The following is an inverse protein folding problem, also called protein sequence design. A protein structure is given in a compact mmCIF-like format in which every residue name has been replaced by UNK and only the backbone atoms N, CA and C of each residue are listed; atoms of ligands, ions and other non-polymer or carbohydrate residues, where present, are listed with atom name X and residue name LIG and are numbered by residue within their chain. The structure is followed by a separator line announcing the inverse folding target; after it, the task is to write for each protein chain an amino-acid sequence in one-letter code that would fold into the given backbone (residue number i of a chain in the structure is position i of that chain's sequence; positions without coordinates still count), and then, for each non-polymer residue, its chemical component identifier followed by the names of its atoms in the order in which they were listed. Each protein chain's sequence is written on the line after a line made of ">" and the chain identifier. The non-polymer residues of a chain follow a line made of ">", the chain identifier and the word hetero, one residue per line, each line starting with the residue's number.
data_IF_682609642833
#
_entry.id   IF_682609642833
#
_cell.length_a   1.000
_cell.length_b   1.000
_cell.length_c   1.000
_cell.angle_alpha   90.00
_cell.angle_beta   90.00
_cell.angle_gamma   90.00
#
_symmetry.space_group_name_H-M   'P 1'
#
loop_
_entity.id
_entity.type
_entity.pdbx_description
1 polymer ?
#
# COMPACT_ATOMS: atom_id res chain seq x y z
N UNK A 1 -8.76 -9.69 32.78
CA UNK A 1 -7.56 -8.54 32.49
C UNK A 1 -7.07 -8.84 31.37
N UNK A 2 -7.63 -8.16 30.13
CA UNK A 2 -7.20 -7.92 28.81
C UNK A 2 -7.89 -7.13 27.47
N UNK A 3 -7.82 -5.26 28.33
CA UNK A 3 -8.62 -4.83 27.54
C UNK A 3 -7.90 -3.58 27.87
N UNK A 4 -6.85 -3.65 28.08
CA UNK A 4 -6.03 -2.55 28.35
C UNK A 4 -4.42 -2.65 26.80
N UNK A 5 -3.97 -3.47 26.93
CA UNK A 5 -3.30 -3.92 25.62
C UNK A 5 -3.45 -3.43 24.33
N UNK A 6 -4.66 -2.37 23.98
CA UNK A 6 -5.19 -2.77 22.63
C UNK A 6 -5.55 -0.52 22.43
N UNK A 7 -4.98 -0.06 23.54
CA UNK A 7 -5.20 1.11 23.33
C UNK A 7 -4.01 1.96 23.14
N UNK A 8 -2.76 1.19 23.21
CA UNK A 8 -1.21 1.98 23.17
C UNK A 8 -0.85 1.52 21.79
N UNK A 9 -1.28 0.84 20.98
CA UNK A 9 -1.11 0.94 19.83
C UNK A 9 -1.69 2.01 18.91
N UNK A 10 -3.12 2.62 19.36
CA UNK A 10 -3.67 4.22 18.76
C UNK A 10 -2.76 5.27 19.00
N UNK A 11 -1.95 5.27 20.41
CA UNK A 11 -1.30 6.74 20.06
C UNK A 11 0.36 7.05 19.39
N UNK A 12 0.95 5.76 18.44
CA UNK A 12 1.45 5.78 18.01
C UNK A 12 1.72 6.81 16.35
N UNK A 13 0.06 6.74 16.37
CA UNK A 13 -0.28 7.66 15.21
C UNK A 13 -0.34 9.12 15.28
N UNK A 14 -0.19 9.87 16.12
CA UNK A 14 -0.69 10.34 16.90
C UNK A 14 0.64 11.82 16.58
N UNK A 15 2.16 11.18 16.65
CA UNK A 15 2.97 11.86 16.54
C UNK A 15 3.22 12.36 15.03
N UNK A 16 2.42 11.93 14.41
CA UNK A 16 2.86 12.48 12.68
C UNK A 16 2.61 14.11 13.22
N UNK A 17 2.25 14.72 13.37
CA UNK A 17 1.53 16.35 13.65
C UNK A 17 1.91 17.31 14.62
N UNK A 18 1.84 16.34 15.71
CA UNK A 18 2.13 17.22 17.37
C UNK A 18 3.29 18.04 17.68
N UNK A 19 4.42 17.69 16.89
CA UNK A 19 6.03 18.59 17.26
C UNK A 19 6.04 19.72 16.48
N UNK A 20 4.97 19.45 15.58
CA UNK A 20 5.64 21.10 15.17
C UNK A 20 4.97 22.70 15.60
N UNK A 21 4.37 22.67 16.26
CA UNK A 21 3.00 23.47 16.85
C UNK A 21 3.92 24.66 18.39
N UNK A 22 5.05 24.19 18.91
CA UNK A 22 5.47 24.51 20.05
C UNK A 22 6.64 25.34 20.13
N UNK A 23 7.28 25.38 18.65
CA UNK A 23 8.67 26.44 18.78
C UNK A 23 8.19 27.58 17.73
N UNK A 24 6.89 27.81 17.23
CA UNK A 24 7.05 28.67 16.17
C UNK A 24 6.45 30.08 16.48
N UNK A 25 6.74 30.26 17.87
CA UNK A 25 6.06 32.19 18.40
C UNK A 25 7.38 33.00 18.13
N UNK A 26 8.31 32.70 17.66
CA UNK A 26 9.52 33.32 17.66
C UNK A 26 9.94 33.56 16.71
N UNK A 27 9.75 33.10 15.56
CA UNK A 27 10.14 34.33 14.31
C UNK A 27 8.89 33.95 13.25
N UNK A 28 8.48 35.56 13.07
CA UNK A 28 7.67 35.78 12.39
C UNK A 28 8.27 36.41 10.91
N UNK A 29 7.93 36.95 10.36
CA UNK A 29 8.03 37.56 9.12
C UNK A 29 9.42 36.98 8.30
N UNK A 30 8.81 36.12 7.67
CA UNK A 30 9.49 36.08 5.93
C UNK A 30 8.49 35.17 5.45
N UNK A 31 8.21 35.89 4.13
CA UNK A 31 7.37 36.01 3.12
C UNK A 31 7.02 34.37 2.17
N UNK A 32 6.20 33.48 2.58
CA UNK A 32 6.52 32.33 1.73
C UNK A 32 5.48 32.68 0.67
N UNK A 33 5.44 33.25 -0.10
CA UNK A 33 5.35 33.32 -1.77
C UNK A 33 6.04 32.07 -2.33
N UNK A 34 6.72 31.28 -1.96
CA UNK A 34 6.85 30.11 -2.84
C UNK A 34 6.10 28.54 -2.52
N UNK A 35 4.86 28.86 -3.41
CA UNK A 35 4.52 27.38 -3.63
C UNK A 35 5.28 26.63 -4.30
N UNK A 36 5.71 25.84 -3.51
CA UNK A 36 6.94 24.48 -3.74
C UNK A 36 6.80 24.43 -4.62
N UNK A 37 6.66 23.99 -5.96
CA UNK A 37 5.46 22.75 -7.04
C UNK A 37 6.11 21.63 -6.91
N UNK A 38 5.54 20.79 -5.83
CA UNK A 38 5.23 19.22 -5.71
C UNK A 38 4.85 18.60 -6.65
N UNK A 39 4.12 19.22 -7.78
CA UNK A 39 3.41 18.68 -8.71
C UNK A 39 4.38 17.99 -10.07
N UNK A 40 5.00 18.89 -10.58
CA UNK A 40 6.17 18.78 -11.25
C UNK A 40 7.32 17.94 -10.75
N UNK A 41 8.27 18.08 -9.63
CA UNK A 41 8.89 16.76 -9.53
C UNK A 41 7.98 15.57 -9.02
N UNK A 42 6.93 15.35 -8.49
CA UNK A 42 5.90 14.16 -9.10
C UNK A 42 5.43 13.65 -10.11
N UNK A 43 5.55 14.94 -11.09
CA UNK A 43 5.16 14.51 -12.60
C UNK A 43 6.19 13.54 -13.02
N UNK A 44 7.51 14.11 -13.49
CA UNK A 44 9.08 13.96 -13.89
C UNK A 44 9.26 12.51 -12.84
N UNK A 45 9.21 12.10 -11.82
CA UNK A 45 9.25 10.72 -11.10
C UNK A 45 8.13 9.64 -11.32
N UNK A 46 7.33 10.07 -11.41
CA UNK A 46 6.18 9.38 -11.90
C UNK A 46 6.27 8.77 -13.33
N UNK A 47 6.76 9.30 -14.16
CA UNK A 47 7.62 8.56 -15.70
C UNK A 47 8.52 7.88 -15.56
N UNK A 48 9.59 8.22 -14.75
CA UNK A 48 10.80 7.04 -14.04
C UNK A 48 9.40 5.48 -13.70
N UNK A 49 8.44 5.88 -12.93
CA UNK A 49 7.71 4.38 -12.58
C UNK A 49 6.54 4.10 -14.06
N UNK A 50 6.54 4.40 -14.61
CA UNK A 50 5.70 4.45 -16.13
C UNK A 50 7.01 3.43 -17.17
N UNK A 51 8.03 3.93 -16.96
CA UNK A 51 8.95 3.12 -17.37
C UNK A 51 9.84 2.10 -17.19
N UNK A 52 9.32 1.70 -16.36
CA UNK A 52 10.42 0.06 -15.20
C UNK A 52 8.81 -0.97 -15.96
N UNK A 53 8.57 -1.50 -16.86
CA UNK A 53 7.59 -2.08 -17.63
C UNK A 53 7.93 -2.93 -18.38
N UNK A 54 7.83 -4.58 -17.91
CA UNK A 54 7.13 -5.16 -18.68
C UNK A 54 5.70 -5.21 -19.82
N UNK A 55 5.62 -5.58 -20.75
CA UNK A 55 4.49 -5.43 -21.87
C UNK A 55 3.38 -5.83 -21.13
N UNK A 56 2.48 -4.91 -20.55
CA UNK A 56 1.32 -4.82 -19.87
C UNK A 56 0.06 -5.07 -20.67
N UNK A 57 -0.70 -5.61 -20.00
CA UNK A 57 -2.54 -5.82 -21.19
C UNK A 57 -2.97 -4.03 -21.18
N UNK A 58 -3.67 -4.14 -21.86
CA UNK A 58 -4.96 -2.75 -21.93
C UNK A 58 -5.62 -2.75 -20.63
N UNK A 59 -6.42 -4.10 -19.99
CA UNK A 59 -7.31 -3.93 -18.82
C UNK A 59 -6.13 -3.60 -17.84
N UNK A 60 -4.83 -4.02 -17.63
CA UNK A 60 -3.71 -3.89 -16.55
C UNK A 60 -4.02 -2.32 -16.43
N UNK A 61 -3.81 -1.81 -17.39
CA UNK A 61 -3.13 -0.45 -17.76
C UNK A 61 -4.55 0.09 -17.44
N UNK A 62 -5.58 0.25 -17.59
CA UNK A 62 -7.05 0.84 -17.18
C UNK A 62 -6.66 1.09 -15.89
N UNK A 63 -6.78 -0.28 -14.92
CA UNK A 63 -6.82 -1.14 -13.45
C UNK A 63 -5.64 0.08 -12.95
N UNK A 64 -4.11 -0.15 -13.13
CA UNK A 64 -3.25 0.63 -12.45
C UNK A 64 -3.29 2.24 -12.41
N UNK A 65 -3.61 2.70 -13.99
CA UNK A 65 -3.91 4.01 -14.16
C UNK A 65 -4.97 4.16 -13.32
N UNK A 66 -6.13 3.46 -13.04
CA UNK A 66 -7.49 4.19 -12.47
C UNK A 66 -6.90 4.35 -10.51
N UNK A 67 -5.79 3.26 -9.99
CA UNK A 67 -5.23 3.01 -8.67
C UNK A 67 -4.65 4.36 -8.80
N UNK A 68 -3.48 4.90 -9.64
CA UNK A 68 -2.75 5.98 -9.68
C UNK A 68 -3.43 6.86 -9.68
N UNK A 69 -4.46 7.48 -9.92
CA UNK A 69 -5.06 8.41 -9.60
C UNK A 69 -5.95 8.88 -8.42
N UNK A 70 -6.18 7.15 -7.99
CA UNK A 70 -7.05 7.36 -6.72
C UNK A 70 -6.15 7.78 -5.70
N UNK A 71 -5.06 7.31 -5.73
CA UNK A 71 -3.63 7.51 -4.74
C UNK A 71 -2.94 8.59 -4.90
N UNK A 72 -3.12 9.51 -5.94
CA UNK A 72 -2.36 10.68 -5.96
C UNK A 72 -3.29 11.70 -5.04
N UNK A 73 -5.02 11.32 -5.14
CA UNK A 73 -5.79 12.34 -4.30
C UNK A 73 -5.51 11.45 -2.81
N UNK A 74 -6.03 10.25 -2.67
CA UNK A 74 -5.87 10.01 -0.95
C UNK A 74 -4.69 10.12 -0.56
N UNK A 75 -3.38 10.65 -0.42
CA UNK A 75 -2.59 10.86 -0.38
C UNK A 75 -2.34 12.41 -0.01
N UNK A 76 -2.91 12.76 -0.39
CA UNK A 76 -2.84 14.27 -0.19
C UNK A 76 -3.44 14.60 1.37
N UNK A 77 -4.34 13.68 1.73
CA UNK A 77 -4.98 14.22 2.83
C UNK A 77 -4.66 12.81 4.30
N UNK A 78 -4.28 13.53 5.12
CA UNK A 78 -4.19 12.59 6.37
C UNK A 78 -4.98 11.28 6.54
N UNK A 79 -5.96 11.73 6.70
CA UNK A 79 -7.62 11.18 6.50
C UNK A 79 -7.42 9.72 5.07
N UNK A 80 -7.22 10.16 4.14
CA UNK A 80 -6.91 9.57 2.52
C UNK A 80 -5.48 8.48 3.00
N UNK A 81 -4.37 8.57 3.53
CA UNK A 81 -3.32 7.83 4.02
C UNK A 81 -3.49 6.94 4.92
N UNK A 82 -4.63 7.06 5.97
CA UNK A 82 -5.29 6.34 6.89
C UNK A 82 -6.31 5.26 5.80
N UNK A 83 -6.98 5.80 5.49
CA UNK A 83 -7.76 4.70 4.78
C UNK A 83 -6.96 3.97 3.65
N UNK A 84 -5.93 4.07 2.93
CA UNK A 84 -4.75 3.61 2.51
C UNK A 84 -4.21 2.62 3.14
N UNK A 85 -3.45 2.81 4.19
CA UNK A 85 -2.81 2.31 5.60
C UNK A 85 -3.90 0.76 5.98
N UNK A 86 -4.99 1.69 6.09
CA UNK A 86 -6.44 0.35 6.33
C UNK A 86 -6.47 -0.43 5.74
N UNK A 87 -6.63 -0.37 4.07
CA UNK A 87 -7.00 -1.31 2.90
C UNK A 87 -5.73 -2.01 2.95
N UNK A 88 -4.10 -1.64 3.18
CA UNK A 88 -3.66 -2.69 3.23
C UNK A 88 -3.06 -3.58 4.21
N UNK A 89 -3.82 -3.14 5.78
CA UNK A 89 -3.84 -3.95 6.61
C UNK A 89 -5.04 -5.43 6.12
N UNK A 90 -5.94 -5.04 5.45
CA UNK A 90 -6.76 -5.89 5.23
C UNK A 90 -6.48 -7.02 4.29
N UNK A 91 -5.82 -6.50 3.15
CA UNK A 91 -5.13 -7.09 2.51
C UNK A 91 -3.74 -7.90 3.02
N UNK A 92 -3.21 -7.44 4.21
CA UNK A 92 -2.34 -8.39 4.76
C UNK A 92 -2.61 -9.23 5.14
N UNK A 93 -4.03 -9.36 5.98
CA UNK A 93 -4.64 -10.23 6.70
C UNK A 93 -5.57 -11.27 5.90
N UNK A 94 -5.93 -10.89 4.85
CA UNK A 94 -6.32 -11.98 4.09
C UNK A 94 -5.40 -12.77 2.89
N UNK A 95 -4.19 -12.01 3.04
CA UNK A 95 -2.92 -12.78 2.23
C UNK A 95 -2.43 -13.89 3.64
N UNK A 96 -2.45 -13.50 4.80
CA UNK A 96 -1.99 -14.11 5.84
C UNK A 96 -2.80 -15.72 6.26
N UNK A 97 -3.78 -15.11 6.10
CA UNK A 97 -5.33 -15.97 6.18
C UNK A 97 -5.24 -17.29 4.76
N UNK A 98 -4.62 -16.85 3.99
CA UNK A 98 -4.49 -17.49 3.06
C UNK A 98 -3.70 -18.67 2.56
N UNK A 99 -2.48 -18.04 3.21
CA UNK A 99 -1.49 -18.37 3.50
C UNK A 99 -1.62 -20.01 4.35
N UNK A 100 -2.04 -19.82 5.60
CA UNK A 100 -2.39 -20.45 6.77
C UNK A 100 -3.21 -21.67 6.07
N UNK A 101 -4.28 -20.82 5.72
CA UNK A 101 -5.27 -22.05 5.07
C UNK A 101 -5.11 -23.08 4.29
N UNK A 102 -3.86 -22.84 2.92
CA UNK A 102 -3.12 -23.54 2.35
C UNK A 102 -2.55 -24.81 2.84
N UNK A 103 -1.51 -23.92 4.39
CA UNK A 103 -0.80 -24.88 4.63
C UNK A 103 -1.77 -26.30 5.32
N UNK A 104 -3.07 -25.32 6.26
CA UNK A 104 -3.82 -26.41 6.96
C UNK A 104 -4.58 -27.56 5.98
N UNK A 105 -4.80 -27.29 4.48
CA UNK A 105 -5.00 -27.82 4.07
C UNK A 105 -4.70 -29.49 4.05
N UNK A 106 -3.19 -30.07 4.48
CA UNK A 106 -2.95 -31.03 5.45
C UNK A 106 -2.20 -32.05 3.48
N UNK A 107 -2.42 -31.77 2.70
CA UNK A 107 -1.69 -32.24 1.56
C UNK A 107 -0.54 -31.49 0.48
N UNK A 108 0.36 -32.13 -0.19
CA UNK A 108 0.62 -31.77 -0.90
C UNK A 108 0.22 -30.50 -2.14
N UNK A 109 0.88 -29.87 -1.89
CA UNK A 109 0.44 -28.31 -2.63
C UNK A 109 0.80 -28.10 -4.13
N UNK A 110 0.15 -28.77 -4.58
CA UNK A 110 0.07 -28.27 -6.55
C UNK A 110 0.94 -27.33 -6.84
N UNK A 111 1.73 -27.63 -8.03
CA UNK A 111 2.47 -26.37 -8.70
C UNK A 111 1.77 -25.04 -9.32
N UNK A 112 0.87 -24.86 -9.20
CA UNK A 112 0.19 -23.70 -9.29
C UNK A 112 -0.66 -22.95 -8.47
N UNK A 113 -0.81 -24.15 -7.11
CA UNK A 113 -1.11 -23.03 -5.95
C UNK A 113 -0.11 -22.69 -5.42
N UNK A 114 1.39 -23.38 -5.53
CA UNK A 114 2.36 -22.92 -4.49
C UNK A 114 2.96 -21.60 -5.68
N UNK A 115 3.09 -21.32 -7.00
CA UNK A 115 3.33 -20.10 -7.77
C UNK A 115 2.31 -19.34 -7.22
N UNK A 116 0.71 -19.40 -6.55
CA UNK A 116 0.03 -18.19 -6.23
C UNK A 116 0.46 -17.96 -4.71
N UNK A 117 0.79 -18.71 -4.03
CA UNK A 117 1.41 -18.70 -2.52
C UNK A 117 2.81 -17.96 -2.34
N UNK A 118 3.87 -18.35 -3.49
CA UNK A 118 4.60 -17.77 -3.25
C UNK A 118 4.30 -15.79 -4.19
N UNK A 119 3.28 -16.09 -4.74
CA UNK A 119 2.81 -14.32 -5.08
C UNK A 119 2.67 -13.78 -4.36
N UNK A 120 1.69 -14.40 -3.52
CA UNK A 120 0.54 -13.89 -1.73
C UNK A 120 1.79 -13.35 -1.17
N UNK A 121 3.26 -14.45 -0.81
CA UNK A 121 4.12 -14.02 0.09
C UNK A 121 4.84 -12.60 -0.10
N UNK A 122 4.86 -12.59 -1.58
CA UNK A 122 5.69 -11.17 -1.88
C UNK A 122 4.65 -9.87 -1.58
N UNK A 123 3.36 -10.39 -1.83
CA UNK A 123 2.33 -9.01 -1.74
C UNK A 123 2.35 -9.23 -0.07
N UNK A 124 2.79 -10.07 0.67
CA UNK A 124 2.62 -9.87 2.66
C UNK A 124 3.94 -8.99 2.94
N UNK A 125 4.78 -9.30 1.81
CA UNK A 125 6.49 -8.79 2.22
C UNK A 125 6.24 -7.08 1.78
N UNK A 126 5.64 -6.63 0.94
CA UNK A 126 5.36 -5.36 0.17
C UNK A 126 4.25 -4.54 1.13
N UNK A 127 3.10 -5.45 1.91
CA UNK A 127 2.55 -4.83 2.95
C UNK A 127 3.26 -4.16 4.05
N UNK A 128 4.00 -5.32 4.80
CA UNK A 128 4.89 -4.60 5.81
C UNK A 128 5.91 -3.57 5.68
N UNK A 129 6.41 -3.44 4.28
CA UNK A 129 6.93 -2.13 4.11
C UNK A 129 6.55 -1.06 4.04
N UNK A 130 5.16 -1.38 3.25
CA UNK A 130 3.82 -0.04 3.91
C UNK A 130 3.58 0.47 5.28
N UNK A 131 3.35 -0.90 6.19
CA UNK A 131 3.04 -0.63 7.12
C UNK A 131 4.64 -0.09 8.28
N UNK A 132 5.80 -0.59 7.92
CA UNK A 132 6.60 0.00 8.39
C UNK A 132 7.27 0.93 7.91
N UNK A 133 6.77 1.59 7.18
CA UNK A 133 6.87 3.16 6.44
C UNK A 133 8.05 4.07 7.15
N UNK A 134 7.34 4.49 8.25
CA UNK A 134 8.88 5.55 9.13
C UNK A 134 9.63 4.91 9.56
N UNK A 135 10.22 3.65 9.91
CA UNK A 135 11.30 2.77 9.61
C UNK A 135 12.23 2.69 8.54
N UNK A 136 11.23 2.27 7.45
CA UNK A 136 11.85 1.28 6.38
C UNK A 136 11.96 2.63 4.90
N UNK A 137 10.74 3.48 4.77
CA UNK A 137 10.79 4.07 3.49
C UNK A 137 10.60 6.12 4.21
N UNK A 138 10.30 6.15 5.06
CA UNK A 138 10.69 7.88 5.72
C UNK A 138 11.73 7.70 6.64
N UNK A 139 12.57 7.32 6.97
CA UNK A 139 13.45 7.28 8.18
C UNK A 139 14.45 8.71 7.17
N UNK A 140 14.34 9.68 7.99
CA UNK A 140 15.57 10.52 7.89
C UNK A 140 16.83 10.24 8.01
N UNK A 141 17.46 10.67 6.48
CA UNK A 141 19.45 10.83 6.58
C UNK A 141 19.18 11.71 7.03
N UNK A 142 20.13 11.89 8.22
CA UNK A 142 20.88 12.69 9.76
C UNK A 142 21.49 13.82 8.65
N UNK A 143 21.82 13.89 7.68
CA UNK A 143 22.02 15.06 6.81
C UNK A 143 20.59 16.03 6.58
N UNK A 144 20.67 17.03 7.72
CA UNK A 144 20.43 18.30 7.43
C UNK A 144 19.76 18.79 6.47
N UNK A 145 18.29 18.42 5.85
CA UNK A 145 17.31 18.31 4.92
C UNK A 145 16.63 19.09 5.23
N UNK A 146 16.11 20.04 4.80
CA UNK A 146 14.00 20.95 5.52
C UNK A 146 13.72 19.97 5.32
N UNK A 147 12.49 20.35 6.36
CA UNK A 147 11.41 18.64 6.78
C UNK A 147 10.83 18.86 5.50
N UNK A 148 10.28 19.82 4.43
CA UNK A 148 9.62 19.33 3.77
C UNK A 148 10.39 18.59 2.57
N UNK A 149 11.18 18.53 2.22
CA UNK A 149 12.16 17.28 1.56
C UNK A 149 11.63 15.95 1.69
N UNK A 150 11.83 16.04 3.46
CA UNK A 150 11.86 14.46 4.21
C UNK A 150 10.32 14.24 3.41
N UNK A 151 9.31 15.15 3.76
CA UNK A 151 7.89 14.17 3.77
C UNK A 151 7.57 13.77 2.28
N UNK A 152 8.23 14.89 1.15
CA UNK A 152 7.74 14.69 -0.22
C UNK A 152 8.38 13.29 -0.68
N UNK A 153 9.33 13.05 -0.02
CA UNK A 153 10.00 11.71 -0.35
C UNK A 153 9.62 10.32 0.65
N UNK A 154 8.75 10.42 1.80
CA UNK A 154 7.74 9.78 2.34
C UNK A 154 6.88 9.68 1.43
N UNK A 155 5.99 10.41 1.06
CA UNK A 155 4.65 10.49 0.06
C UNK A 155 5.12 9.47 -1.29
N UNK A 156 5.93 9.77 -1.54
CA UNK A 156 6.44 9.14 -2.96
C UNK A 156 6.78 7.67 -3.23
N UNK A 157 7.51 7.07 -1.35
CA UNK A 157 7.65 6.16 -1.50
C UNK A 157 6.21 5.09 -0.55
N UNK A 158 5.33 5.59 -0.35
CA UNK A 158 4.29 5.21 0.27
C UNK A 158 3.30 5.08 -1.32
N UNK A 159 3.79 5.97 -2.47
CA UNK A 159 2.63 6.03 -3.68
C UNK A 159 3.03 4.86 -4.27
N UNK A 160 5.10 4.54 -4.47
CA UNK A 160 5.57 3.61 -5.42
C UNK A 160 5.22 2.28 -4.65
N UNK A 161 5.37 2.33 -3.28
CA UNK A 161 4.81 0.79 -2.73
C UNK A 161 3.42 0.67 -2.73
N UNK A 162 2.43 1.30 -2.77
CA UNK A 162 0.91 0.96 -2.88
C UNK A 162 0.92 0.83 -4.33
N UNK A 163 1.50 1.36 -5.64
CA UNK A 163 1.40 1.08 -7.14
C UNK A 163 2.13 -0.46 -6.98
N UNK A 164 3.56 -0.41 -6.34
CA UNK A 164 4.02 -2.43 -6.45
C UNK A 164 2.73 -3.26 -6.03
N UNK A 165 2.11 -3.04 -4.76
CA UNK A 165 1.52 -3.53 -4.12
C UNK A 165 0.23 -3.93 -5.01
N UNK A 166 -0.38 -3.01 -5.93
CA UNK A 166 -1.62 -2.92 -6.85
C UNK A 166 -0.78 -3.99 -8.13
N UNK A 167 0.20 -3.94 -8.58
CA UNK A 167 0.80 -4.35 -9.82
C UNK A 167 0.80 -5.82 -9.56
N UNK A 168 1.08 -5.96 -8.23
CA UNK A 168 1.40 -7.69 -7.58
C UNK A 168 0.17 -8.32 -7.05
N UNK A 169 -0.87 -7.33 -6.74
CA UNK A 169 -2.23 -8.18 -6.91
C UNK A 169 -3.11 -8.39 -7.82
N UNK A 170 -2.66 -7.47 -9.28
CA UNK A 170 -3.35 -8.33 -10.15
C UNK A 170 -2.52 -9.33 -10.98
N UNK A 171 -0.98 -9.41 -10.75
CA UNK A 171 -0.22 -10.30 -11.05
C UNK A 171 -0.74 -11.47 -10.66
N UNK A 172 -1.15 -11.31 -9.26
CA UNK A 172 -1.65 -13.10 -8.57
C UNK A 172 -3.34 -12.80 -9.42
N UNK A 173 -4.08 -12.20 -9.25
CA UNK A 173 -5.15 -12.67 -9.91
C UNK A 173 -5.49 -13.07 -11.00
N UNK A 174 -4.41 -12.97 -12.18
CA UNK A 174 -3.94 -13.57 -13.19
C UNK A 174 -3.59 -15.26 -13.12
N UNK A 175 -2.90 -15.30 -11.89
CA UNK A 175 -2.59 -16.86 -11.52
C UNK A 175 -3.48 -17.54 -11.34
N UNK A 176 -4.66 -16.75 -10.31
CA UNK A 176 -5.27 -17.26 -9.30
C UNK A 176 -6.77 -17.40 -10.98
N UNK A 177 -6.40 -17.13 -12.10
CA UNK A 177 -7.65 -17.23 -13.40
C UNK A 177 -7.01 -18.02 -14.02
N UNK A 178 -5.85 -19.02 -13.71
CA UNK A 178 -5.45 -20.05 -14.87
C UNK A 178 -5.03 -21.68 -13.62
N UNK A 179 -5.66 -21.28 -12.40
CA UNK A 179 -5.82 -22.61 -11.81
C UNK A 179 -6.84 -23.81 -11.99
N UNK A 180 -6.09 -24.85 -12.66
CA UNK A 180 -6.87 -25.87 -12.95
C UNK A 180 -7.97 -26.04 -12.19
N UNK A 181 -9.37 -26.44 -12.72
CA UNK A 181 -10.52 -27.29 -12.84
C UNK A 181 -10.53 -28.05 -11.41
N UNK A 182 -9.54 -29.15 -11.99
CA UNK A 182 -9.54 -30.27 -11.01
C UNK A 182 -8.53 -30.33 -10.21
N UNK A 183 -8.34 -28.59 -9.54
CA UNK A 183 -7.72 -28.55 -8.07
C UNK A 183 -9.08 -28.95 -6.72
N UNK A 184 -8.02 -29.72 -5.83
CA UNK A 184 -9.09 -29.55 -4.61
C UNK A 184 -9.45 -28.59 -4.01
N UNK A 185 -11.19 -29.03 -3.53
CA UNK A 185 -11.74 -27.73 -2.68
C UNK A 185 -11.16 -26.84 -2.11
N UNK A 186 -10.42 -27.63 -1.34
CA UNK A 186 -9.34 -27.05 -0.37
C UNK A 186 -8.84 -25.49 -0.66
N UNK A 187 -7.89 -26.07 -1.44
CA UNK A 187 -7.19 -24.64 -2.09
C UNK A 187 -7.76 -24.25 -2.83
N UNK A 188 -8.75 -24.20 -3.48
CA UNK A 188 -10.13 -23.55 -4.33
C UNK A 188 -11.00 -22.86 -3.37
N UNK A 189 -11.16 -22.80 -2.23
CA UNK A 189 -12.24 -22.02 -1.38
C UNK A 189 -11.11 -21.11 -1.08
N UNK A 190 -9.53 -21.33 -0.29
CA UNK A 190 -8.72 -20.14 -0.27
C UNK A 190 -8.44 -19.66 -0.73
N UNK A 191 -8.04 -20.05 -2.56
CA UNK A 191 -7.88 -18.67 -3.20
C UNK A 191 -9.16 -18.51 -3.54
N UNK A 192 -10.83 -18.45 -3.66
CA UNK A 192 -11.86 -17.60 -3.54
C UNK A 192 -11.56 -16.78 -2.84
N UNK A 193 -11.53 -16.60 -1.32
CA UNK A 193 -11.37 -15.79 0.04
C UNK A 193 -10.56 -14.66 -0.42
N UNK A 194 -9.17 -15.00 -0.64
CA UNK A 194 -8.45 -14.01 -0.95
C UNK A 194 -8.22 -13.31 -2.05
N UNK A 195 -9.00 -13.94 -3.12
CA UNK A 195 -8.91 -13.26 -4.69
C UNK A 195 -10.49 -12.20 -4.36
N UNK A 196 -11.53 -12.03 -3.33
CA UNK A 196 -12.74 -11.49 -3.15
C UNK A 196 -11.66 -10.37 -2.85
N UNK A 197 -11.03 -10.62 -1.86
CA UNK A 197 -9.88 -9.07 -1.05
C UNK A 197 -9.44 -8.30 -1.99
N UNK A 198 -8.70 -8.93 -3.03
CA UNK A 198 -7.98 -8.52 -3.94
C UNK A 198 -9.07 -7.63 -4.55
N UNK A 199 -10.16 -8.13 -5.35
CA UNK A 199 -10.77 -7.54 -5.92
C UNK A 199 -11.50 -6.34 -5.19
N UNK A 200 -11.46 -6.50 -4.10
CA UNK A 200 -11.90 -5.48 -3.59
C UNK A 200 -11.36 -3.69 -2.88
N UNK A 201 -9.94 -4.61 -3.15
CA UNK A 201 -8.74 -3.44 -3.16
C UNK A 201 -9.24 -1.71 -3.55
N UNK A 202 -9.56 -1.94 -4.79
CA UNK A 202 -9.75 -0.76 -5.72
C UNK A 202 -10.99 -0.07 -5.37
N UNK A 203 -11.96 -0.97 -5.35
CA UNK A 203 -13.44 -0.19 -4.85
C UNK A 203 -13.47 0.64 -3.31
N UNK A 204 -12.61 0.16 -2.54
CA UNK A 204 -12.28 0.42 -1.56
C UNK A 204 -11.46 1.90 -1.33
N UNK A 205 -10.31 1.70 -2.14
CA UNK A 205 -9.25 2.57 -2.34
C UNK A 205 -10.02 3.81 -2.55
N UNK A 206 -11.14 3.62 -3.64
CA UNK A 206 -11.72 4.69 -4.27
C UNK A 206 -12.81 5.51 -3.25
N UNK A 207 -13.54 4.77 -2.41
CA UNK A 207 -14.03 4.62 -1.45
C UNK A 207 -13.47 6.14 -0.13
N UNK A 208 -12.23 5.58 -0.28
CA UNK A 208 -11.34 6.12 0.34
C UNK A 208 -11.26 7.89 -0.32
N UNK A 209 -11.45 8.34 -1.18
CA UNK A 209 -11.44 9.41 -2.25
C UNK A 209 -12.46 10.26 -2.19
N UNK A 210 -13.91 9.18 -2.04
CA UNK A 210 -15.05 9.99 -1.87
C UNK A 210 -15.89 9.97 -0.62
N UNK A 211 -15.13 9.62 0.37
CA UNK A 211 -15.35 9.71 1.83
C UNK A 211 -14.21 11.09 2.50
N UNK A 212 -13.50 11.36 1.71
CA UNK A 212 -12.31 12.79 2.11
C UNK A 212 -13.21 14.03 2.45
#
# INVERSE_FOLDING_TARGET
>A
MKAITFCLLVLVSATFVLTTKANAIASKELGLDSEFDWETELDELLDELDNDEDYMDVEQLGFIRSVRKVLRKALKTVRGTNCIIKEVVEILSSCTAYVDAIDNCGTAIPKDVAKIVASVKKIISICNDILHLRSKLCAADDSSSSTAKNSCKCFWNLFKATMKLTRQINKTLKLIAKLPSDTSECFVSATNNVKVSFNSFLPNINVCVDSM
#
